data_IF_563398592623
#
_entry.id   IF_563398592623
#
_cell.length_a   1.000
_cell.length_b   1.000
_cell.length_c   1.000
_cell.angle_alpha   90.00
_cell.angle_beta   90.00
_cell.angle_gamma   90.00
#
_symmetry.space_group_name_H-M   'P 1'
#
loop_
_entity.id
_entity.type
_entity.pdbx_description
1 polymer ?
#
# COMPACT_ATOMS: atom_id res chain seq x y z
N UNK A 1 -47.40 4.21 -44.69
CA UNK A 1 -46.79 3.06 -45.88
C UNK A 1 -45.67 3.78 -46.59
N UNK A 2 -44.34 3.55 -46.05
CA UNK A 2 -43.61 2.36 -45.98
C UNK A 2 -42.72 2.55 -47.46
N UNK A 3 -41.63 2.18 -46.94
CA UNK A 3 -40.30 2.70 -48.00
C UNK A 3 -39.94 3.44 -48.24
N UNK A 4 -38.28 3.82 -46.89
CA UNK A 4 -37.11 3.01 -48.11
C UNK A 4 -36.57 4.09 -48.55
N UNK A 5 -35.81 5.40 -48.34
CA UNK A 5 -34.75 5.62 -48.40
C UNK A 5 -33.89 6.56 -47.83
N UNK A 6 -33.31 6.16 -46.52
CA UNK A 6 -32.45 7.26 -45.82
C UNK A 6 -31.07 6.13 -46.70
N UNK A 7 -30.37 6.74 -47.40
CA UNK A 7 -29.30 5.72 -47.07
C UNK A 7 -27.81 7.06 -47.75
N UNK A 8 -27.61 6.83 -46.14
CA UNK A 8 -26.38 7.06 -45.49
C UNK A 8 -24.69 7.67 -46.48
N UNK A 9 -24.91 6.76 -47.78
CA UNK A 9 -23.61 6.93 -48.69
C UNK A 9 -23.71 7.96 -50.14
N UNK A 10 -23.81 9.08 -49.78
CA UNK A 10 -22.92 10.11 -50.37
C UNK A 10 -21.96 10.01 -49.95
N UNK A 11 -20.96 9.84 -51.04
CA UNK A 11 -19.37 9.86 -50.85
C UNK A 11 -18.86 10.46 -50.28
N UNK A 12 -17.90 11.38 -48.98
CA UNK A 12 -17.31 12.76 -48.69
C UNK A 12 -16.16 12.45 -49.27
N UNK A 13 -16.03 13.69 -49.72
CA UNK A 13 -14.37 13.80 -50.95
C UNK A 13 -13.43 13.68 -49.27
N UNK A 14 -12.81 12.66 -49.98
CA UNK A 14 -11.57 12.47 -49.00
C UNK A 14 -10.36 13.67 -48.93
N UNK A 15 -10.00 14.84 -48.55
CA UNK A 15 -8.75 15.46 -48.20
C UNK A 15 -7.95 14.74 -47.62
N UNK A 16 -6.17 14.89 -48.40
CA UNK A 16 -5.07 14.80 -47.51
C UNK A 16 -4.76 15.99 -47.43
N UNK A 17 -3.94 15.36 -45.74
CA UNK A 17 -2.89 16.42 -45.03
C UNK A 17 -2.13 17.12 -45.56
N UNK A 18 -2.49 18.47 -45.59
CA UNK A 18 -1.63 19.75 -46.11
C UNK A 18 -2.21 20.34 -47.74
N UNK A 19 -3.59 19.53 -48.30
CA UNK A 19 -4.24 19.79 -49.40
C UNK A 19 -5.01 21.30 -49.34
N UNK A 20 -5.11 22.30 -49.70
CA UNK A 20 -6.16 23.34 -50.00
C UNK A 20 -6.88 22.87 -51.47
N UNK A 21 -8.20 22.20 -50.91
CA UNK A 21 -8.87 22.02 -52.36
C UNK A 21 -10.03 23.48 -52.21
N UNK A 22 -10.40 23.51 -53.46
CA UNK A 22 -10.98 24.58 -53.63
C UNK A 22 -12.82 24.03 -54.36
N UNK A 23 -13.91 24.19 -53.12
CA UNK A 23 -14.87 23.57 -54.55
C UNK A 23 -16.11 24.63 -54.36
N UNK A 24 -16.12 24.56 -55.56
CA UNK A 24 -16.77 25.56 -56.66
C UNK A 24 -18.76 24.59 -56.68
N UNK A 25 -19.36 25.88 -55.74
CA UNK A 25 -20.87 25.92 -56.55
C UNK A 25 -21.43 25.44 -57.69
N UNK A 26 -22.31 24.32 -56.93
CA UNK A 26 -23.70 24.03 -58.08
C UNK A 26 -24.66 25.15 -58.24
N UNK A 27 -25.05 25.17 -58.96
CA UNK A 27 -26.33 26.21 -58.95
C UNK A 27 -27.38 25.91 -58.61
N UNK A 28 -28.72 27.24 -58.24
CA UNK A 28 -30.05 27.16 -57.38
C UNK A 28 -30.17 27.17 -56.45
N UNK A 29 -31.17 27.51 -55.63
CA UNK A 29 -32.36 28.06 -56.09
C UNK A 29 -32.74 29.76 -55.57
N UNK A 30 -33.45 30.41 -56.40
CA UNK A 30 -34.14 31.37 -56.32
C UNK A 30 -35.37 31.87 -55.65
N UNK A 31 -35.79 32.52 -55.35
CA UNK A 31 -36.55 33.24 -54.56
C UNK A 31 -37.68 34.57 -55.14
N UNK A 32 -39.03 33.96 -55.99
CA UNK A 32 -40.14 33.29 -55.54
C UNK A 32 -40.99 33.32 -56.83
N UNK A 33 -41.97 31.93 -56.85
CA UNK A 33 -42.93 31.37 -56.47
C UNK A 33 -43.33 30.36 -56.82
N UNK A 34 -44.02 29.51 -56.20
CA UNK A 34 -44.55 28.04 -56.44
C UNK A 34 -43.63 27.05 -56.41
N UNK A 35 -44.39 25.83 -55.60
CA UNK A 35 -43.27 24.64 -55.95
C UNK A 35 -43.90 23.47 -56.63
N UNK A 36 -42.55 22.74 -57.22
CA UNK A 36 -42.11 21.42 -56.98
C UNK A 36 -40.80 20.93 -56.99
N UNK A 37 -40.40 19.88 -56.27
CA UNK A 37 -39.11 19.46 -56.13
C UNK A 37 -38.28 18.84 -57.58
N UNK A 38 -36.89 19.28 -57.70
CA UNK A 38 -36.23 18.09 -57.61
C UNK A 38 -34.47 18.75 -56.79
N UNK A 39 -33.54 18.04 -56.30
CA UNK A 39 -32.95 17.57 -55.59
C UNK A 39 -31.38 17.78 -56.14
N UNK A 40 -30.82 19.13 -55.74
CA UNK A 40 -29.26 18.98 -56.03
C UNK A 40 -28.58 18.76 -54.79
N UNK A 41 -27.15 17.83 -54.73
CA UNK A 41 -26.64 17.07 -53.68
C UNK A 41 -26.01 18.15 -52.37
N UNK A 42 -26.70 17.89 -51.55
CA UNK A 42 -25.92 18.54 -50.24
C UNK A 42 -24.75 17.97 -49.87
N UNK A 43 -23.75 18.42 -50.10
CA UNK A 43 -22.27 17.64 -49.80
C UNK A 43 -21.78 17.88 -48.37
N UNK A 44 -22.19 17.25 -47.35
CA UNK A 44 -22.02 17.44 -45.96
C UNK A 44 -20.01 17.28 -45.98
N UNK A 45 -19.40 18.36 -45.98
CA UNK A 45 -18.13 18.16 -45.84
C UNK A 45 -17.77 18.19 -44.68
N UNK A 46 -16.63 16.94 -44.27
CA UNK A 46 -16.25 16.44 -43.03
C UNK A 46 -14.95 17.61 -43.20
N UNK A 47 -14.16 18.50 -42.53
CA UNK A 47 -13.08 19.06 -41.54
C UNK A 47 -12.34 18.27 -41.00
N UNK A 48 -11.11 17.71 -41.14
CA UNK A 48 -10.58 17.14 -39.95
C UNK A 48 -9.73 18.39 -38.68
N UNK A 49 -9.29 18.21 -37.97
CA UNK A 49 -9.18 19.06 -36.82
C UNK A 49 -8.17 19.84 -36.95
N UNK A 50 -7.96 20.85 -36.79
CA UNK A 50 -7.08 21.97 -37.34
C UNK A 50 -6.86 22.61 -38.58
N UNK A 51 -7.11 21.44 -39.64
CA UNK A 51 -7.43 21.54 -40.70
C UNK A 51 -8.53 23.22 -41.22
N UNK A 52 -8.08 23.75 -42.38
CA UNK A 52 -9.02 25.13 -42.63
C UNK A 52 -9.74 24.59 -44.18
N UNK A 53 -10.77 25.18 -44.32
CA UNK A 53 -11.82 24.86 -45.43
C UNK A 53 -12.34 26.29 -45.97
N UNK A 54 -11.72 26.54 -47.16
CA UNK A 54 -12.15 27.96 -48.12
C UNK A 54 -13.48 27.46 -48.68
N UNK A 55 -14.67 27.72 -48.32
CA UNK A 55 -15.54 28.07 -49.55
C UNK A 55 -15.95 29.01 -50.50
N UNK A 56 -16.34 29.40 -50.91
CA UNK A 56 -16.02 29.56 -52.37
C UNK A 56 -17.62 30.30 -52.83
N UNK A 57 -18.03 31.81 -52.80
CA UNK A 57 -19.18 31.99 -53.34
C UNK A 57 -19.17 31.98 -55.20
N UNK A 58 -20.34 32.57 -55.72
CA UNK A 58 -20.11 32.25 -57.72
C UNK A 58 -19.39 33.85 -57.40
N UNK A 59 -18.46 33.85 -58.49
CA UNK A 59 -17.92 34.75 -58.66
C UNK A 59 -19.01 35.75 -59.93
N UNK A 60 -18.33 37.31 -60.07
CA UNK A 60 -19.21 38.22 -60.50
C UNK A 60 -20.26 39.01 -60.13
N UNK A 61 -20.53 39.00 -59.13
CA UNK A 61 -21.83 39.76 -58.18
C UNK A 61 -21.17 41.11 -57.50
N UNK A 62 -21.82 42.22 -57.35
CA UNK A 62 -21.56 43.20 -56.54
C UNK A 62 -21.40 43.15 -55.05
N UNK A 63 -22.02 42.15 -55.02
CA UNK A 63 -22.84 41.98 -53.44
C UNK A 63 -22.11 40.68 -52.64
N UNK A 64 -21.41 40.57 -51.57
CA UNK A 64 -21.65 39.40 -50.97
C UNK A 64 -21.83 39.44 -49.49
N UNK A 65 -22.73 38.90 -48.60
CA UNK A 65 -22.57 38.79 -47.47
C UNK A 65 -22.46 37.03 -46.58
N UNK A 66 -21.69 36.90 -45.57
CA UNK A 66 -22.22 35.68 -44.91
C UNK A 66 -22.47 35.83 -43.79
N UNK A 67 -22.42 34.85 -42.62
CA UNK A 67 -23.34 34.80 -41.63
C UNK A 67 -22.33 35.71 -40.50
N UNK A 68 -21.03 35.09 -40.70
CA UNK A 68 -20.44 37.02 -39.99
C UNK A 68 -20.24 38.06 -40.58
N UNK A 69 -20.46 38.52 -41.54
CA UNK A 69 -21.00 39.80 -42.31
C UNK A 69 -19.90 39.75 -42.79
N UNK A 70 -18.97 39.26 -43.28
CA UNK A 70 -17.95 39.24 -44.11
C UNK A 70 -19.11 39.59 -45.13
N UNK A 71 -17.48 40.30 -46.35
CA UNK A 71 -18.09 40.68 -48.14
C UNK A 71 -17.27 39.92 -49.05
N UNK A 72 -16.54 39.13 -48.84
CA UNK A 72 -15.66 38.65 -49.78
C UNK A 72 -15.92 37.48 -50.37
N UNK A 73 -15.97 37.17 -51.71
CA UNK A 73 -16.58 36.08 -52.47
C UNK A 73 -15.74 34.26 -51.99
N UNK A 74 -14.58 34.46 -50.94
CA UNK A 74 -14.37 33.24 -50.48
C UNK A 74 -14.36 33.81 -49.03
N UNK A 75 -14.32 32.84 -47.85
CA UNK A 75 -14.39 32.50 -46.65
C UNK A 75 -13.88 31.44 -46.04
N UNK A 76 -12.88 31.38 -45.11
CA UNK A 76 -12.32 30.49 -44.28
C UNK A 76 -13.37 30.04 -43.30
N UNK A 77 -13.09 28.74 -43.27
CA UNK A 77 -14.02 27.56 -41.56
C UNK A 77 -12.96 27.27 -41.07
N UNK A 78 -13.26 27.05 -39.88
CA UNK A 78 -12.53 26.57 -38.87
C UNK A 78 -13.11 25.84 -37.27
N UNK A 79 -14.30 25.45 -37.48
CA UNK A 79 -15.38 24.77 -36.70
C UNK A 79 -16.21 23.80 -37.51
N UNK A 80 -17.36 23.35 -37.18
CA UNK A 80 -18.30 22.73 -37.40
C UNK A 80 -19.82 23.91 -37.32
N UNK A 81 -20.59 23.38 -37.92
CA UNK A 81 -21.89 24.11 -38.00
C UNK A 81 -22.04 24.50 -39.53
N UNK A 82 -23.63 25.18 -39.40
CA UNK A 82 -24.39 25.51 -40.72
C UNK A 82 -23.55 26.58 -40.97
N UNK A 83 -22.87 26.93 -42.04
CA UNK A 83 -22.91 28.82 -42.59
C UNK A 83 -23.77 28.82 -43.70
N UNK A 84 -23.76 29.98 -44.47
CA UNK A 84 -24.07 30.27 -45.03
C UNK A 84 -23.92 32.12 -45.58
N UNK A 85 -24.23 32.18 -46.96
CA UNK A 85 -23.64 33.32 -47.71
C UNK A 85 -24.93 33.90 -48.88
N UNK A 86 -25.42 35.00 -48.76
CA UNK A 86 -26.04 35.93 -49.63
C UNK A 86 -25.37 36.43 -50.39
N UNK A 87 -25.34 36.33 -51.89
CA UNK A 87 -24.91 37.06 -52.67
C UNK A 87 -25.73 37.73 -53.92
N UNK A 88 -25.50 38.22 -54.60
CA UNK A 88 -26.22 39.19 -56.00
C UNK A 88 -25.98 40.41 -56.62
N UNK A 89 -26.43 41.02 -57.12
CA UNK A 89 -26.97 42.04 -57.40
C UNK A 89 -27.72 43.39 -56.76
N UNK A 90 -28.13 44.50 -56.54
CA UNK A 90 -28.98 45.29 -55.73
C UNK A 90 -30.39 45.05 -55.67
N UNK A 91 -30.94 44.61 -56.69
CA UNK A 91 -32.22 44.08 -56.75
C UNK A 91 -32.65 42.58 -56.58
N UNK A 92 -31.73 41.36 -56.68
CA UNK A 92 -31.92 40.19 -56.70
C UNK A 92 -30.59 39.67 -55.95
N UNK A 93 -31.13 39.13 -55.20
CA UNK A 93 -30.09 38.10 -53.82
C UNK A 93 -30.65 36.97 -54.13
N UNK A 94 -29.53 36.02 -53.78
CA UNK A 94 -29.40 34.59 -53.65
C UNK A 94 -28.85 34.43 -52.43
N UNK A 95 -29.58 32.94 -51.55
CA UNK A 95 -28.84 32.37 -50.28
C UNK A 95 -28.46 30.74 -50.68
N UNK A 96 -27.33 30.79 -50.11
CA UNK A 96 -26.86 29.29 -50.00
C UNK A 96 -26.46 29.23 -48.75
N UNK A 97 -26.63 27.62 -48.24
CA UNK A 97 -26.17 27.15 -46.90
C UNK A 97 -25.68 25.64 -47.09
N UNK A 98 -24.41 26.13 -46.26
CA UNK A 98 -22.87 24.88 -46.09
C UNK A 98 -23.31 23.81 -44.62
N UNK A 99 -23.54 22.28 -44.62
CA UNK A 99 -23.16 21.94 -43.31
C UNK A 99 -21.87 21.23 -42.96
N UNK A 100 -21.29 21.51 -42.25
CA UNK A 100 -19.29 21.39 -41.96
C UNK A 100 -19.58 20.54 -40.80
N UNK A 101 -19.45 19.31 -40.63
CA UNK A 101 -18.91 18.89 -39.77
C UNK A 101 -17.55 18.81 -39.50
N UNK A 102 -16.94 18.83 -38.05
CA UNK A 102 -15.96 18.70 -38.10
C UNK A 102 -15.34 18.04 -36.30
N UNK A 103 -15.06 16.93 -36.29
CA UNK A 103 -15.08 15.72 -35.56
C UNK A 103 -14.48 16.24 -34.77
N UNK A 104 -14.62 15.92 -32.77
CA UNK A 104 -13.99 16.63 -31.86
C UNK A 104 -12.37 15.62 -31.38
N UNK A 105 -11.56 16.27 -31.53
CA UNK A 105 -9.88 15.71 -31.37
C UNK A 105 -10.06 15.95 -29.90
N UNK A 106 -10.76 16.19 -29.04
CA UNK A 106 -10.27 16.58 -27.76
C UNK A 106 -10.94 15.28 -26.80
N UNK A 107 -10.72 14.22 -27.08
CA UNK A 107 -10.80 12.92 -26.93
C UNK A 107 -9.39 12.36 -26.36
N UNK A 108 -9.68 12.81 -24.38
CA UNK A 108 -9.20 12.61 -23.40
C UNK A 108 -8.69 10.78 -23.20
N UNK A 109 -7.23 10.79 -22.83
CA UNK A 109 -7.29 9.21 -22.40
C UNK A 109 -7.22 9.34 -20.65
N UNK A 110 -7.55 9.15 -19.69
CA UNK A 110 -7.60 9.56 -18.12
C UNK A 110 -6.82 9.14 -17.74
N UNK A 111 -6.08 7.67 -18.28
CA UNK A 111 -4.96 7.05 -17.43
C UNK A 111 -3.75 8.17 -17.82
N UNK A 112 -3.32 7.98 -16.35
CA UNK A 112 -1.86 9.27 -16.28
C UNK A 112 -0.90 8.01 -16.23
N UNK A 113 0.42 8.26 -16.59
CA UNK A 113 2.10 7.23 -16.07
C UNK A 113 1.75 6.60 -14.44
N UNK A 114 1.77 5.45 -14.68
CA UNK A 114 1.65 4.81 -13.18
C UNK A 114 2.11 3.61 -13.09
N UNK A 115 2.71 2.86 -11.84
CA UNK A 115 3.60 1.82 -11.34
C UNK A 115 2.40 1.05 -10.65
N UNK A 116 2.72 -0.11 -10.93
CA UNK A 116 1.55 -1.68 -10.90
C UNK A 116 2.08 -2.78 -10.31
N UNK A 117 1.61 -3.47 -9.84
CA UNK A 117 2.39 -4.90 -9.44
C UNK A 117 1.96 -5.63 -10.34
N UNK A 118 2.98 -6.67 -10.78
CA UNK A 118 2.36 -8.01 -11.66
C UNK A 118 1.51 -8.47 -11.59
N UNK A 119 0.47 -8.75 -12.57
CA UNK A 119 -0.44 -8.98 -12.58
C UNK A 119 -2.01 -8.50 -12.09
N UNK A 120 -1.46 -7.62 -11.62
CA UNK A 120 -2.71 -6.35 -11.34
C UNK A 120 -3.61 -5.62 -12.87
N UNK A 121 -5.07 -5.80 -12.63
CA UNK A 121 -5.82 -5.12 -13.68
C UNK A 121 -5.72 -4.16 -13.93
N UNK A 122 -5.88 -3.04 -14.89
CA UNK A 122 -5.83 -1.26 -14.48
C UNK A 122 -6.65 -1.17 -15.60
N UNK A 123 -7.77 -0.07 -15.10
CA UNK A 123 -9.10 0.30 -16.19
C UNK A 123 -7.77 1.27 -17.70
N UNK A 124 -8.28 1.04 -18.85
CA UNK A 124 -8.13 1.86 -19.77
C UNK A 124 -9.00 3.28 -19.81
N UNK A 125 -9.19 3.93 -19.82
CA UNK A 125 -10.00 4.74 -19.74
C UNK A 125 -10.26 6.00 -21.21
N UNK A 126 -10.95 6.10 -22.08
CA UNK A 126 -10.97 7.59 -23.07
C UNK A 126 -12.37 8.15 -22.85
N UNK A 127 -12.63 8.96 -23.48
CA UNK A 127 -13.75 9.52 -23.91
C UNK A 127 -14.91 8.79 -24.95
N UNK A 128 -15.43 8.36 -24.47
CA UNK A 128 -16.16 7.56 -25.52
C UNK A 128 -17.24 8.61 -26.44
N UNK A 129 -17.19 8.69 -27.93
CA UNK A 129 -17.56 9.77 -28.57
C UNK A 129 -18.13 8.71 -29.64
N UNK A 130 -20.13 9.04 -30.14
CA UNK A 130 -20.01 8.08 -31.38
C UNK A 130 -19.45 8.87 -32.92
N UNK A 131 -19.28 7.84 -33.30
CA UNK A 131 -18.84 7.92 -34.65
C UNK A 131 -17.29 7.91 -35.01
N UNK A 132 -16.86 7.59 -33.77
CA UNK A 132 -14.95 6.98 -33.32
C UNK A 132 -14.94 5.96 -33.70
N UNK A 133 -13.78 5.55 -33.89
CA UNK A 133 -13.25 3.92 -34.10
C UNK A 133 -11.70 3.91 -32.58
N UNK A 134 -11.91 3.04 -31.99
CA UNK A 134 -10.57 3.28 -30.98
C UNK A 134 -9.94 1.84 -31.20
N UNK A 135 -8.77 1.94 -30.82
CA UNK A 135 -7.48 1.29 -31.02
C UNK A 135 -6.66 1.20 -29.66
N UNK A 136 -6.43 0.11 -28.32
CA UNK A 136 -5.37 0.88 -27.43
C UNK A 136 -4.51 -0.71 -28.31
N UNK A 137 -3.23 -0.42 -28.15
CA UNK A 137 -1.94 -1.18 -28.71
C UNK A 137 -1.01 -0.90 -27.21
N UNK A 138 -0.17 -1.09 -26.95
CA UNK A 138 -0.29 -3.09 -28.04
C UNK A 138 -1.28 -3.91 -27.29
N UNK A 139 -2.06 -4.54 -27.91
CA UNK A 139 -3.24 -5.17 -27.79
C UNK A 139 -2.96 -6.61 -26.35
N UNK A 140 -1.91 -6.91 -26.27
CA UNK A 140 -1.93 -8.66 -25.59
C UNK A 140 -2.35 -7.85 -24.16
N UNK A 141 -2.98 -8.61 -23.55
CA UNK A 141 -3.72 -8.63 -21.71
C UNK A 141 -4.02 -7.50 -22.38
N UNK A 142 -4.49 -6.98 -23.14
CA UNK A 142 -6.07 -5.96 -23.67
C UNK A 142 -7.69 -6.78 -23.40
N UNK A 143 -8.56 -6.28 -22.62
CA UNK A 143 -9.83 -7.70 -22.36
C UNK A 143 -10.80 -7.14 -23.76
N UNK A 144 -10.89 -6.17 -24.16
CA UNK A 144 -11.12 -5.59 -25.41
C UNK A 144 -10.60 -4.19 -25.92
N UNK A 145 -9.72 -4.64 -26.92
CA UNK A 145 -8.68 -2.84 -27.43
C UNK A 145 -9.43 -2.25 -28.36
N UNK A 146 -10.53 -2.81 -28.99
CA UNK A 146 -11.76 -1.36 -29.33
C UNK A 146 -12.62 -0.86 -28.94
N UNK A 147 -12.82 -1.05 -27.51
CA UNK A 147 -13.72 -0.24 -26.85
C UNK A 147 -13.29 1.27 -25.97
N UNK A 148 -13.81 2.07 -25.75
CA UNK A 148 -13.29 3.28 -25.40
C UNK A 148 -12.82 3.29 -23.56
N UNK A 149 -13.20 1.91 -23.01
CA UNK A 149 -13.06 2.03 -21.42
C UNK A 149 -13.25 0.29 -21.83
N UNK A 150 -12.02 -0.09 -21.11
CA UNK A 150 -11.33 -1.50 -21.01
C UNK A 150 -10.54 -1.51 -19.80
N UNK A 151 -10.07 -2.92 -19.91
CA UNK A 151 -8.61 -3.12 -18.97
C UNK A 151 -7.66 -4.09 -19.55
N UNK A 152 -6.25 -3.46 -18.99
CA UNK A 152 -5.60 -4.60 -19.47
C UNK A 152 -4.55 -5.49 -18.00
N UNK A 153 -4.60 -6.32 -18.20
CA UNK A 153 -3.54 -7.20 -17.01
C UNK A 153 -1.93 -6.43 -17.42
N UNK A 154 -1.17 -6.12 -16.13
CA UNK A 154 -0.21 -5.71 -16.08
C UNK A 154 0.75 -7.09 -16.12
N UNK A 155 1.30 -7.52 -17.36
CA UNK A 155 2.20 -8.53 -17.28
C UNK A 155 3.47 -8.18 -17.35
N UNK A 156 3.64 -7.26 -17.96
CA UNK A 156 5.23 -6.43 -17.95
C UNK A 156 5.14 -4.67 -18.51
N UNK A 157 6.49 -4.38 -17.74
CA UNK A 157 6.41 -2.56 -17.92
C UNK A 157 6.15 -2.26 -19.48
N UNK A 158 5.10 -1.18 -20.04
CA UNK A 158 4.96 -0.55 -21.63
C UNK A 158 4.45 0.62 -21.58
N UNK A 159 4.80 1.11 -22.86
CA UNK A 159 3.93 2.51 -22.99
C UNK A 159 2.12 1.64 -24.01
N UNK A 160 1.28 2.31 -23.42
CA UNK A 160 0.32 1.67 -23.50
C UNK A 160 -0.44 3.12 -24.44
N UNK A 161 -0.50 3.09 -26.05
CA UNK A 161 -0.96 3.65 -26.92
C UNK A 161 -2.58 3.52 -27.51
N UNK A 162 -3.41 4.57 -26.76
CA UNK A 162 -4.59 4.41 -27.82
C UNK A 162 -4.52 5.08 -28.90
N UNK A 163 -4.97 4.90 -30.22
CA UNK A 163 -5.12 5.18 -31.54
C UNK A 163 -7.00 5.81 -31.70
N UNK A 164 -6.99 6.85 -32.30
CA UNK A 164 -8.54 7.27 -32.18
C UNK A 164 -8.88 7.58 -33.66
N UNK A 165 -9.61 7.26 -34.52
CA UNK A 165 -9.57 7.25 -35.71
C UNK A 165 -11.40 7.57 -36.03
N UNK A 166 -11.47 8.64 -37.18
CA UNK A 166 -12.59 8.61 -37.21
C UNK A 166 -12.88 8.90 -38.83
N UNK A 167 -13.82 8.62 -39.24
CA UNK A 167 -14.05 8.02 -40.86
C UNK A 167 -13.47 9.03 -41.82
N UNK A 168 -12.33 9.34 -42.63
CA UNK A 168 -12.38 10.01 -43.52
C UNK A 168 -11.46 11.28 -42.79
N UNK A 169 -10.71 11.08 -41.83
CA UNK A 169 -9.35 11.25 -41.22
C UNK A 169 -8.35 11.08 -40.51
N UNK A 170 -7.19 11.59 -41.05
CA UNK A 170 -5.93 11.01 -39.94
C UNK A 170 -6.10 11.13 -38.63
N UNK A 171 -5.98 9.84 -38.25
CA UNK A 171 -5.76 9.38 -36.68
C UNK A 171 -4.79 9.99 -35.83
N UNK A 172 -5.14 9.94 -34.69
CA UNK A 172 -4.16 10.53 -33.41
C UNK A 172 -3.98 9.78 -32.58
N UNK A 173 -3.04 9.89 -32.01
CA UNK A 173 -2.46 9.32 -30.83
C UNK A 173 -2.87 9.67 -29.26
N UNK A 174 -2.96 8.92 -28.19
CA UNK A 174 -2.48 9.16 -26.93
C UNK A 174 -2.13 8.00 -26.22
N UNK A 175 -0.72 8.48 -25.77
CA UNK A 175 -0.28 7.16 -24.74
C UNK A 175 0.39 7.23 -23.07
N UNK A 176 0.37 6.86 -22.21
CA UNK A 176 0.74 6.20 -21.04
C UNK A 176 1.75 5.46 -20.77
N UNK A 177 2.59 5.78 -19.57
CA UNK A 177 3.77 4.29 -19.35
C UNK A 177 3.10 3.97 -18.29
N UNK A 178 3.26 2.62 -18.73
CA UNK A 178 2.75 1.73 -17.59
C UNK A 178 4.14 0.97 -17.17
N UNK A 179 4.27 1.24 -15.52
CA UNK A 179 5.52 0.31 -15.18
C UNK A 179 4.97 -0.47 -14.30
N UNK A 180 5.64 -1.55 -14.61
CA UNK A 180 4.95 -3.08 -13.91
C UNK A 180 6.17 -3.33 -13.12
N UNK A 181 6.56 -3.52 -11.82
CA UNK A 181 7.14 -4.09 -10.68
C UNK A 181 6.99 -5.63 -10.52
N UNK A 182 7.55 -5.94 -9.87
CA UNK A 182 7.44 -7.46 -9.51
C UNK A 182 7.45 -7.83 -7.97
N UNK A 183 6.47 -8.69 -7.81
CA UNK A 183 6.19 -8.74 -6.17
C UNK A 183 7.56 -8.47 -5.18
N UNK A 184 8.35 -8.52 -4.52
CA UNK A 184 8.79 -8.65 -3.53
C UNK A 184 9.25 -9.60 -2.61
N UNK A 185 10.23 -10.63 -2.63
CA UNK A 185 11.18 -11.67 -2.38
C UNK A 185 10.83 -10.84 -0.72
N UNK A 186 10.64 -11.22 0.22
CA UNK A 186 11.35 -10.93 1.98
C UNK A 186 11.66 -12.16 2.51
N UNK A 187 12.52 -12.30 2.87
CA UNK A 187 13.18 -13.32 3.59
C UNK A 187 13.27 -12.70 5.58
N UNK A 188 13.16 -12.99 6.30
CA UNK A 188 13.00 -12.73 7.55
C UNK A 188 14.24 -13.68 8.35
N UNK A 189 15.21 -13.13 9.01
CA UNK A 189 16.17 -13.31 9.83
C UNK A 189 15.11 -14.80 10.63
N UNK A 190 15.94 -15.66 11.56
CA UNK A 190 15.04 -16.90 12.22
C UNK A 190 14.49 -15.82 13.74
N UNK A 191 13.85 -16.17 14.22
CA UNK A 191 13.22 -15.89 15.73
C UNK A 191 13.80 -16.11 16.68
N UNK A 192 14.31 -15.38 17.32
CA UNK A 192 15.32 -15.55 18.26
C UNK A 192 14.74 -15.16 19.94
N UNK A 193 15.68 -15.29 20.86
CA UNK A 193 15.06 -14.62 22.31
C UNK A 193 16.36 -14.03 22.80
N UNK A 194 15.78 -12.93 23.17
CA UNK A 194 16.56 -11.75 24.07
C UNK A 194 16.43 -11.79 25.54
N UNK A 195 17.70 -11.44 26.12
CA UNK A 195 17.51 -10.69 27.78
C UNK A 195 17.19 -9.14 27.97
N UNK A 196 15.68 -8.56 28.47
CA UNK A 196 15.28 -7.20 28.67
C UNK A 196 16.12 -6.52 28.95
N UNK A 197 16.15 -5.55 27.73
CA UNK A 197 17.07 -4.52 27.66
C UNK A 197 18.37 -4.33 26.83
N UNK A 198 18.35 -5.53 26.41
CA UNK A 198 19.59 -6.22 25.45
C UNK A 198 18.59 -5.51 24.17
N UNK A 199 19.17 -5.27 22.52
CA UNK A 199 18.89 -5.06 21.69
C UNK A 199 19.24 -6.04 20.98
N UNK A 200 18.58 -6.28 19.47
CA UNK A 200 18.88 -7.58 18.26
C UNK A 200 18.93 -6.72 16.99
N UNK A 201 19.87 -6.82 16.37
CA UNK A 201 20.19 -6.11 14.99
C UNK A 201 19.27 -7.04 14.01
N UNK A 202 18.40 -6.74 13.25
CA UNK A 202 17.93 -7.25 12.49
C UNK A 202 17.93 -6.79 10.74
N UNK A 203 18.63 -7.79 9.99
CA UNK A 203 18.70 -7.72 8.48
C UNK A 203 18.03 -8.31 7.56
N UNK A 204 17.21 -7.79 7.06
CA UNK A 204 16.05 -8.68 6.18
C UNK A 204 16.69 -8.49 5.07
N UNK A 205 16.99 -9.70 4.69
CA UNK A 205 17.38 -9.82 2.66
C UNK A 205 15.66 -10.03 1.59
N UNK A 206 16.59 -8.87 0.77
CA UNK A 206 15.26 -8.90 0.02
C UNK A 206 16.13 -8.44 -1.61
N UNK A 207 16.01 -9.33 -2.41
CA UNK A 207 16.54 -9.36 -3.53
C UNK A 207 15.99 -8.29 -4.27
N UNK A 208 16.75 -7.57 -5.23
CA UNK A 208 16.14 -6.15 -6.05
C UNK A 208 15.68 -5.40 -5.02
N UNK A 209 15.61 -5.32 -4.40
CA UNK A 209 15.04 -4.06 -3.06
C UNK A 209 15.47 -2.66 -4.42
N UNK A 210 15.13 -1.19 -4.32
CA UNK A 210 15.56 -0.23 -5.11
C UNK A 210 15.24 0.82 -4.06
N UNK A 211 16.08 2.45 -4.61
CA UNK A 211 15.73 3.11 -3.65
C UNK A 211 14.22 3.74 -3.59
N UNK A 212 12.90 2.98 -4.39
CA UNK A 212 11.73 3.18 -4.59
C UNK A 212 10.83 2.08 -3.33
N UNK A 213 11.94 1.80 -2.58
CA UNK A 213 11.29 0.38 -1.80
C UNK A 213 10.95 1.12 0.03
N UNK A 214 9.73 0.99 0.19
CA UNK A 214 9.91 1.58 1.90
C UNK A 214 9.30 0.47 2.68
N UNK A 215 9.60 0.23 4.00
CA UNK A 215 9.34 -0.26 4.72
C UNK A 215 8.46 0.20 5.82
N UNK A 216 7.99 -0.60 6.92
CA UNK A 216 6.86 -0.31 7.80
C UNK A 216 6.86 -1.49 8.62
N UNK A 217 7.53 -1.14 9.90
CA UNK A 217 7.71 -2.23 11.21
C UNK A 217 6.23 -1.62 12.27
N UNK A 218 5.76 -2.82 12.63
CA UNK A 218 4.15 -2.92 13.48
C UNK A 218 4.63 -4.09 14.12
N UNK A 219 4.49 -3.83 15.59
CA UNK A 219 4.37 -2.90 16.09
C UNK A 219 6.06 -1.98 16.45
N UNK A 220 5.75 -0.33 16.33
CA UNK A 220 6.88 0.50 16.36
C UNK A 220 7.58 0.21 17.83
N UNK A 221 6.83 -0.09 18.28
CA UNK A 221 7.44 0.05 19.60
C UNK A 221 8.38 -0.75 20.44
N UNK A 222 9.78 -0.45 20.87
CA UNK A 222 10.91 -1.33 20.61
C UNK A 222 11.63 -1.52 19.49
N UNK A 223 10.98 -0.75 18.34
CA UNK A 223 12.12 -0.22 16.84
C UNK A 223 12.97 0.38 16.77
N UNK A 224 14.08 0.85 16.19
CA UNK A 224 14.90 1.67 16.01
C UNK A 224 14.28 2.67 15.40
N UNK A 225 14.09 2.02 13.89
CA UNK A 225 13.81 3.32 13.50
C UNK A 225 12.17 2.38 12.62
N UNK A 226 10.78 2.50 12.67
CA UNK A 226 10.04 1.46 12.22
C UNK A 226 9.96 1.80 10.56
N UNK A 227 10.60 2.90 10.24
CA UNK A 227 10.99 3.36 8.56
C UNK A 227 12.01 2.01 7.67
N UNK A 228 13.14 1.96 8.51
CA UNK A 228 14.29 1.33 7.93
C UNK A 228 13.73 -0.23 7.67
N UNK A 229 14.95 -0.42 6.50
CA UNK A 229 14.94 -1.78 6.30
C UNK A 229 15.63 -2.72 7.61
N UNK A 230 16.68 -2.18 7.89
CA UNK A 230 17.63 -2.85 8.81
C UNK A 230 17.31 -1.69 10.35
N UNK A 231 17.15 -2.67 11.23
CA UNK A 231 16.33 -2.43 12.80
C UNK A 231 17.19 -3.22 14.00
N UNK A 232 16.69 -2.16 14.56
CA UNK A 232 17.75 -2.86 16.14
C UNK A 232 16.06 -3.33 16.78
N UNK A 233 15.95 -4.42 17.24
CA UNK A 233 14.92 -4.48 17.82
C UNK A 233 14.81 -5.06 19.46
N UNK A 234 14.55 -4.02 20.07
CA UNK A 234 14.29 -4.15 22.19
C UNK A 234 13.32 -4.01 22.63
N UNK A 235 12.02 -4.97 22.38
CA UNK A 235 11.30 -5.17 22.91
C UNK A 235 11.00 -5.37 24.65
N UNK A 236 10.20 -4.77 25.19
CA UNK A 236 9.59 -4.83 26.77
C UNK A 236 9.25 -6.43 26.56
N UNK A 237 8.89 -6.94 26.07
CA UNK A 237 7.44 -8.13 26.47
C UNK A 237 8.22 -8.82 25.35
N UNK A 238 7.90 -10.08 25.35
CA UNK A 238 7.99 -11.52 23.82
C UNK A 238 7.21 -10.48 23.01
N UNK A 239 7.31 -10.51 21.88
CA UNK A 239 6.67 -9.97 20.95
C UNK A 239 7.04 -10.08 19.18
N UNK A 240 5.58 -10.15 18.29
CA UNK A 240 6.42 -10.47 17.01
C UNK A 240 6.27 -9.14 16.46
N UNK A 241 6.90 -8.52 15.47
CA UNK A 241 6.88 -7.87 14.58
C UNK A 241 6.44 -7.84 13.47
N UNK A 242 6.12 -7.22 12.91
CA UNK A 242 5.29 -7.32 11.03
C UNK A 242 6.52 -6.62 10.39
N UNK A 243 7.10 -6.76 9.21
CA UNK A 243 8.15 -5.80 8.42
C UNK A 243 6.89 -6.00 7.02
N UNK A 244 6.32 -4.47 6.35
CA UNK A 244 5.64 -4.50 5.35
C UNK A 244 6.59 -3.84 4.72
N UNK A 245 6.84 -4.27 3.43
CA UNK A 245 8.05 -4.10 1.98
C UNK A 245 6.71 -3.36 1.00
N UNK A 246 6.94 -2.14 0.84
CA UNK A 246 6.19 -1.62 -0.22
C UNK A 246 7.12 -1.37 -1.68
N UNK A 247 7.03 -1.85 -2.59
CA UNK A 247 7.70 -1.42 -4.03
C UNK A 247 7.42 -0.13 -4.64
N UNK A 248 6.73 0.78 -4.45
CA UNK A 248 6.53 1.57 -5.08
C UNK A 248 5.32 1.52 -5.99
N UNK A 249 5.02 0.10 -5.77
CA UNK A 249 3.39 -0.23 -6.94
C UNK A 249 2.57 -0.13 -6.40
N UNK A 250 1.46 0.35 -6.44
CA UNK A 250 0.17 -0.11 -5.64
C UNK A 250 -0.24 -1.89 -5.68
N UNK A 251 -0.91 -2.33 -5.33
CA UNK A 251 -1.36 -3.73 -4.54
C UNK A 251 -0.13 -4.45 -4.47
N UNK A 252 1.25 -3.95 -4.19
CA UNK A 252 1.87 -4.80 -4.01
C UNK A 252 3.33 -5.04 -2.99
N UNK A 253 2.21 -4.78 -1.91
CA UNK A 253 2.92 -5.30 -0.66
C UNK A 253 2.93 -6.07 -0.29
N UNK A 254 4.35 -6.62 0.38
CA UNK A 254 4.78 -7.90 1.26
C UNK A 254 4.96 -7.96 2.46
N UNK A 255 4.21 -8.88 3.68
CA UNK A 255 4.72 -8.58 4.95
C UNK A 255 4.96 -9.99 5.31
N UNK A 256 5.98 -10.42 6.21
CA UNK A 256 6.72 -10.94 6.85
C UNK A 256 7.15 -10.89 8.30
N UNK A 257 6.82 -11.69 8.88
CA UNK A 257 6.83 -11.47 10.53
C UNK A 257 8.68 -12.06 11.22
N UNK A 258 8.93 -11.45 11.95
CA UNK A 258 9.91 -12.17 13.00
C UNK A 258 9.16 -11.99 14.66
N UNK A 259 9.42 -13.27 15.52
CA UNK A 259 9.12 -12.95 16.79
C UNK A 259 10.54 -13.11 17.56
N UNK A 260 10.26 -11.93 18.64
CA UNK A 260 11.62 -11.88 19.40
C UNK A 260 11.06 -12.02 20.97
N UNK A 261 11.70 -13.34 21.46
CA UNK A 261 11.11 -13.59 23.00
C UNK A 261 11.95 -13.06 24.10
N UNK A 262 11.48 -12.53 24.88
CA UNK A 262 12.47 -11.52 25.89
C UNK A 262 12.58 -12.22 27.17
N UNK A 263 13.54 -12.62 27.65
CA UNK A 263 13.45 -13.33 29.30
C UNK A 263 13.27 -12.13 30.29
N UNK A 264 12.66 -12.16 31.14
CA UNK A 264 12.42 -11.11 32.53
C UNK A 264 14.18 -11.05 32.90
N UNK A 265 14.49 -10.13 33.84
CA UNK A 265 15.52 -9.69 34.39
C UNK A 265 15.15 -9.73 35.94
N UNK A 266 14.24 -10.58 36.42
CA UNK A 266 14.12 -10.70 37.57
C UNK A 266 13.58 -12.09 38.31
N UNK A 267 13.81 -12.63 39.29
CA UNK A 267 13.80 -13.50 39.93
C UNK A 267 13.39 -13.58 41.39
N UNK A 268 12.59 -14.30 41.86
CA UNK A 268 11.79 -13.77 42.99
C UNK A 268 12.27 -14.84 44.00
N UNK A 269 12.73 -14.12 45.14
CA UNK A 269 13.19 -15.59 46.45
C UNK A 269 12.42 -15.52 46.97
N UNK A 270 11.63 -16.96 47.50
CA UNK A 270 10.80 -17.24 48.41
C UNK A 270 10.93 -17.22 49.88
N UNK A 271 12.20 -17.21 49.84
CA UNK A 271 13.27 -17.42 51.24
C UNK A 271 13.17 -15.88 51.57
N UNK A 272 12.96 -15.91 52.97
CA UNK A 272 13.05 -14.49 54.29
C UNK A 272 14.04 -15.01 55.14
N UNK A 273 14.34 -13.80 55.61
CA UNK A 273 15.65 -14.08 57.16
C UNK A 273 15.43 -14.63 57.98
N UNK A 274 15.51 -15.39 58.51
CA UNK A 274 14.84 -16.95 59.55
C UNK A 274 16.03 -17.34 60.70
N UNK A 275 15.49 -17.41 61.83
CA UNK A 275 16.07 -17.95 62.86
C UNK A 275 15.79 -19.55 63.11
N UNK A 276 16.70 -20.76 63.08
CA UNK A 276 16.96 -22.14 62.61
C UNK A 276 17.73 -22.62 63.99
N UNK A 277 17.00 -23.72 64.93
CA UNK A 277 18.16 -24.63 65.41
C UNK A 277 18.88 -25.37 64.97
N UNK A 278 20.36 -25.81 65.24
CA UNK A 278 21.19 -26.90 64.52
C UNK A 278 20.34 -27.86 64.13
N UNK A 279 20.35 -28.36 63.32
CA UNK A 279 19.99 -29.82 62.67
C UNK A 279 18.80 -29.39 61.97
N UNK A 280 17.94 -28.36 61.91
CA UNK A 280 16.83 -28.61 60.88
C UNK A 280 17.25 -28.65 60.20
N UNK A 281 16.41 -29.00 58.87
CA UNK A 281 16.41 -28.03 57.06
C UNK A 281 15.37 -27.43 56.68
N UNK A 282 15.57 -26.76 56.04
CA UNK A 282 14.54 -25.68 55.60
C UNK A 282 14.70 -26.10 53.53
N UNK A 283 13.40 -26.27 53.17
CA UNK A 283 13.44 -25.84 52.10
C UNK A 283 13.61 -24.62 51.42
N UNK A 284 14.13 -24.76 50.34
CA UNK A 284 14.38 -22.91 49.03
C UNK A 284 14.33 -22.88 48.46
N UNK A 285 13.87 -22.19 47.80
CA UNK A 285 12.89 -21.77 46.24
C UNK A 285 13.03 -20.29 45.69
N UNK A 286 13.85 -20.37 44.15
CA UNK A 286 13.40 -19.18 43.92
C UNK A 286 12.68 -19.40 42.54
N UNK A 287 11.98 -18.23 42.00
CA UNK A 287 11.23 -18.62 40.81
C UNK A 287 11.45 -17.43 39.99
N UNK A 288 11.87 -17.92 38.85
CA UNK A 288 12.50 -17.37 37.05
C UNK A 288 12.17 -17.70 36.25
N UNK A 289 12.70 -17.28 35.08
CA UNK A 289 13.08 -18.04 33.83
C UNK A 289 13.24 -19.53 33.71
N UNK A 290 12.92 -20.44 33.29
CA UNK A 290 13.48 -21.53 32.80
C UNK A 290 14.38 -21.58 32.07
N UNK A 291 15.46 -20.60 31.24
CA UNK A 291 16.18 -20.87 30.50
C UNK A 291 17.45 -20.08 31.49
N UNK A 292 17.40 -19.90 32.90
CA UNK A 292 18.78 -19.72 33.72
C UNK A 292 18.85 -21.14 34.22
N UNK A 293 20.00 -21.02 34.62
CA UNK A 293 21.02 -22.00 35.21
C UNK A 293 20.97 -21.26 36.77
N UNK A 294 20.88 -22.06 38.16
CA UNK A 294 21.01 -21.48 39.22
C UNK A 294 21.67 -22.09 39.84
N UNK A 295 22.61 -21.22 41.20
CA UNK A 295 23.42 -21.63 41.82
C UNK A 295 23.24 -20.88 43.64
N UNK A 296 23.52 -22.08 44.23
CA UNK A 296 23.35 -21.27 45.41
C UNK A 296 24.55 -21.57 46.05
N UNK A 297 25.09 -20.50 47.28
CA UNK A 297 26.35 -20.02 48.01
C UNK A 297 26.30 -19.81 48.99
N UNK A 298 26.84 -20.33 50.57
CA UNK A 298 27.67 -21.32 50.24
C UNK A 298 27.02 -22.83 49.89
N UNK A 299 27.90 -23.51 49.07
CA UNK A 299 27.31 -24.82 49.35
C UNK A 299 27.54 -25.94 50.15
N UNK A 300 27.88 -25.47 51.13
CA UNK A 300 27.50 -26.41 52.41
C UNK A 300 26.80 -26.34 53.07
N UNK A 301 26.09 -27.40 53.23
CA UNK A 301 24.68 -27.88 54.05
C UNK A 301 23.42 -28.04 52.78
N UNK A 302 23.46 -27.66 51.85
CA UNK A 302 22.82 -27.37 50.60
C UNK A 302 22.76 -29.00 49.54
N UNK A 303 21.74 -29.14 49.87
CA UNK A 303 21.42 -30.57 49.45
C UNK A 303 21.56 -30.70 47.21
N UNK A 304 21.23 -29.95 46.93
CA UNK A 304 21.83 -29.86 45.51
C UNK A 304 21.66 -28.00 45.27
N UNK A 305 22.84 -27.74 44.97
CA UNK A 305 23.20 -26.06 45.32
C UNK A 305 22.73 -25.79 43.63
N UNK A 306 22.71 -26.86 42.52
CA UNK A 306 22.27 -26.41 41.47
C UNK A 306 20.83 -26.33 40.60
N UNK A 307 19.93 -26.38 41.76
CA UNK A 307 17.94 -26.29 41.25
C UNK A 307 17.93 -25.17 42.14
N UNK A 308 17.04 -24.56 41.26
CA UNK A 308 15.53 -23.40 41.63
C UNK A 308 15.03 -23.98 42.91
N UNK A 309 14.76 -25.57 43.41
CA UNK A 309 14.05 -25.59 44.45
C UNK A 309 15.30 -26.64 45.09
N UNK A 310 15.88 -26.54 46.42
CA UNK A 310 16.27 -27.24 46.99
C UNK A 310 15.98 -27.45 48.97
N UNK A 311 16.89 -28.04 49.40
CA UNK A 311 16.92 -27.88 50.93
C UNK A 311 18.46 -27.61 51.62
N UNK A 312 18.20 -26.73 52.83
CA UNK A 312 19.38 -26.32 52.97
C UNK A 312 19.47 -26.64 54.93
N UNK A 313 20.57 -27.31 55.16
CA UNK A 313 20.66 -27.37 56.46
C UNK A 313 21.71 -26.88 56.76
N UNK A 314 21.72 -25.97 57.84
CA UNK A 314 22.87 -24.75 57.94
C UNK A 314 23.96 -25.35 59.00
N UNK A 315 25.26 -24.96 58.68
CA UNK A 315 26.03 -25.29 59.81
C UNK A 315 26.71 -24.20 60.62
N UNK A 316 26.32 -23.28 60.50
CA UNK A 316 26.67 -21.77 60.53
C UNK A 316 26.04 -20.57 60.45
N UNK A 317 25.81 -19.47 61.48
CA UNK A 317 24.73 -18.42 60.67
C UNK A 317 25.19 -17.48 59.48
N UNK A 318 24.84 -17.49 58.74
CA UNK A 318 25.48 -16.44 57.41
C UNK A 318 24.15 -16.15 56.48
N UNK A 319 24.61 -15.70 55.02
CA UNK A 319 24.16 -15.08 53.83
C UNK A 319 24.00 -16.45 53.53
N UNK A 320 22.89 -16.62 52.78
CA UNK A 320 22.50 -17.77 51.62
C UNK A 320 22.11 -17.00 50.30
N UNK A 321 22.95 -16.79 49.57
CA UNK A 321 23.21 -15.70 48.11
C UNK A 321 22.70 -17.06 46.90
N UNK A 322 21.36 -16.63 45.88
CA UNK A 322 21.38 -17.12 44.76
C UNK A 322 21.59 -16.65 44.02
N UNK A 323 22.31 -17.29 42.34
CA UNK A 323 22.97 -16.75 41.33
C UNK A 323 21.89 -17.32 40.31
N UNK A 324 21.14 -16.83 39.23
CA UNK A 324 20.61 -16.76 38.14
C UNK A 324 21.58 -16.57 37.00
N UNK A 325 21.97 -17.25 36.47
CA UNK A 325 22.72 -17.19 35.01
C UNK A 325 22.40 -18.00 33.50
N UNK A 326 22.93 -16.91 32.93
CA UNK A 326 22.41 -17.29 31.84
C UNK A 326 23.65 -16.48 30.60
N UNK A 327 24.00 -17.06 29.67
CA UNK A 327 25.16 -16.81 28.61
C UNK A 327 24.35 -15.77 27.44
N UNK A 328 24.86 -14.21 27.47
CA UNK A 328 24.42 -13.40 26.43
C UNK A 328 23.09 -12.52 27.96
N UNK A 329 23.10 -12.97 29.16
CA UNK A 329 22.09 -11.95 29.92
C UNK A 329 23.29 -11.71 31.07
N UNK A 330 22.81 -10.56 31.84
CA UNK A 330 23.65 -10.12 33.05
C UNK A 330 23.19 -10.90 33.92
N UNK A 331 24.13 -11.61 34.86
CA UNK A 331 23.94 -12.14 36.16
C UNK A 331 23.06 -11.82 36.80
N UNK A 332 21.98 -12.43 38.05
CA UNK A 332 21.29 -11.62 38.62
C UNK A 332 21.41 -12.26 40.12
N UNK A 333 21.28 -11.68 41.38
CA UNK A 333 21.33 -12.20 42.42
C UNK A 333 20.41 -11.90 43.81
N UNK A 334 19.89 -12.75 44.38
CA UNK A 334 19.81 -12.68 45.63
C UNK A 334 19.84 -12.96 46.75
N UNK A 335 19.79 -12.12 47.86
CA UNK A 335 20.05 -13.38 49.32
C UNK A 335 19.31 -13.37 50.36
N UNK A 336 19.55 -14.17 51.47
CA UNK A 336 18.71 -14.13 52.67
C UNK A 336 19.40 -14.69 53.80
N UNK A 337 18.97 -14.02 55.13
CA UNK A 337 20.16 -14.32 56.10
C UNK A 337 19.54 -15.80 57.08
N UNK A 338 20.46 -16.43 57.40
CA UNK A 338 19.81 -17.70 58.67
C UNK A 338 20.92 -17.45 59.77
N UNK A 339 20.18 -17.35 60.48
CA UNK A 339 20.72 -16.89 61.77
C UNK A 339 20.59 -18.65 62.78
N UNK A 340 21.70 -18.92 63.26
CA UNK A 340 21.61 -20.21 63.88
C UNK A 340 21.60 -20.32 65.70
N UNK A 341 20.26 -20.39 65.93
CA UNK A 341 20.16 -20.65 67.16
C UNK A 341 21.14 -21.79 68.03
N UNK A 342 21.45 -21.67 69.26
CA UNK A 342 22.36 -23.21 70.05
C UNK A 342 20.99 -24.07 70.88
N UNK A 343 21.11 -25.24 71.02
CA UNK A 343 20.35 -25.84 71.35
C UNK A 343 20.04 -25.53 72.94
N UNK A 344 18.92 -24.69 73.20
CA UNK A 344 19.07 -24.61 75.62
C UNK A 344 19.56 -25.51 76.28
N UNK A 345 20.26 -25.95 76.82
CA UNK A 345 20.79 -26.27 78.14
C UNK A 345 20.27 -25.97 78.79
N UNK A 346 19.17 -27.35 79.61
CA UNK A 346 18.38 -27.28 80.45
C UNK A 346 19.11 -27.65 81.94
N UNK A 347 19.43 -27.25 82.88
CA UNK A 347 19.65 -27.51 83.89
C UNK A 347 18.96 -27.20 85.33
N UNK A 348 17.76 -28.32 85.38
CA UNK A 348 16.74 -27.76 86.47
C UNK A 348 18.01 -27.96 87.74
N UNK A 349 19.09 -27.77 88.35
CA UNK A 349 20.29 -27.84 89.57
C UNK A 349 20.16 -29.24 90.23
N UNK A 350 20.81 -29.11 91.28
CA UNK A 350 20.85 -30.64 91.71
C UNK A 350 19.14 -30.54 92.33
N UNK A 351 19.08 -32.24 92.69
CA UNK A 351 17.36 -32.03 92.95
C UNK A 351 17.19 -32.18 94.42
N UNK A 352 16.13 -31.33 94.94
CA UNK A 352 16.05 -30.80 96.01
C UNK A 352 15.50 -31.91 96.93
N UNK A 353 16.29 -32.59 97.94
CA UNK A 353 16.29 -34.04 98.69
C UNK A 353 15.30 -32.96 99.45
N UNK A 354 14.46 -33.17 99.93
CA UNK A 354 13.42 -32.55 101.08
C UNK A 354 13.53 -33.28 102.42
N UNK A 355 14.84 -33.61 103.09
CA UNK A 355 14.65 -34.52 103.85
C UNK A 355 13.61 -33.77 105.67
N UNK A 356 12.77 -33.61 104.81
CA UNK A 356 11.70 -33.03 106.33
C UNK A 356 11.30 -34.03 107.34
N UNK A 357 11.75 -33.70 108.46
CA UNK A 357 11.62 -34.48 109.78
C UNK A 357 10.22 -34.33 110.03
N UNK A 358 9.56 -35.43 110.06
CA UNK A 358 8.22 -35.12 110.59
C UNK A 358 8.31 -35.27 112.22
N UNK A 359 8.00 -34.20 112.96
CA UNK A 359 8.11 -34.36 114.20
C UNK A 359 7.11 -35.29 115.35
N UNK A 360 7.50 -36.44 115.48
CA UNK A 360 6.37 -37.39 116.49
C UNK A 360 6.58 -36.36 117.46
N UNK A 361 4.88 -36.41 117.75
CA UNK A 361 4.40 -35.51 119.00
C UNK A 361 3.16 -36.26 119.54
N UNK A 362 3.72 -36.94 120.19
CA UNK A 362 2.72 -37.81 121.43
C UNK A 362 1.28 -38.36 121.08
N UNK A 363 1.11 -39.17 122.03
CA UNK A 363 -0.18 -39.98 121.98
C UNK A 363 -0.79 -39.46 123.60
N UNK A 364 -2.22 -39.96 123.68
CA UNK A 364 -3.10 -39.64 125.00
C UNK A 364 -3.97 -38.29 124.69
N UNK A 365 -5.43 -38.36 124.96
CA UNK A 365 -5.68 -39.87 125.93
C UNK A 365 -6.68 -40.56 125.19
#
# INVERSE_FOLDING_TARGET
MAGSDCNPNNSAHTLASGSSLVFGLGASVVVSENAEITIGDIYDTLICYQDTLVLEAPLGYPVYVWDDGSSTPERTIYGSGTYWVRYGSVCIQTVDTYYIDMPDSNISVHNNDTVVCIGSVVDLIADDVEGYVYEWMPSEGIADPASPVTTIEATESRTVTLKVNYPGCDPFYRSFYMEVKEVPVVEMPASTTICLGKGHEVHPYIPGADEDYSYSWVPAAGVSDPSSKDVILSPELTTTYYLTVNSGAEDCDVVDSIRISVIPNSIDLVNNDTSLCSGISIPVSVEGHPLFTYYWAPEEGIADPHQANSSITPEASGWVTITASREGCDDMTDSFYIDLQPVPEVNAGPDDTYAGVFPTSCLRE
#
